data_IF_360680792669
#
_entry.id   IF_360680792669
#
_cell.length_a   1.000
_cell.length_b   1.000
_cell.length_c   1.000
_cell.angle_alpha   90.00
_cell.angle_beta   90.00
_cell.angle_gamma   90.00
#
_symmetry.space_group_name_H-M   'P 1'
#
loop_
_entity.id
_entity.type
_entity.pdbx_description
1 polymer ?
#
# COMPACT_ATOMS: atom_id res chain seq x y z
N UNK A 1 1.81 -23.60 -13.63
CA UNK A 1 0.13 -23.49 -13.11
C UNK A 1 0.41 -23.40 -11.80
N UNK A 2 -0.03 -22.17 -10.84
CA UNK A 2 -0.34 -21.73 -9.77
C UNK A 2 -1.38 -21.80 -8.66
N UNK A 3 -0.62 -22.86 -7.69
CA UNK A 3 -1.32 -23.87 -7.03
C UNK A 3 -1.52 -23.06 -5.35
N UNK A 4 -2.50 -22.12 -4.92
CA UNK A 4 -2.76 -21.81 -3.69
C UNK A 4 -3.11 -22.96 -2.47
N UNK A 5 -2.86 -22.87 -1.29
CA UNK A 5 -3.57 -23.38 -0.50
C UNK A 5 -3.21 -23.09 0.69
N UNK A 6 -3.42 -22.14 1.21
CA UNK A 6 -3.52 -21.35 2.25
C UNK A 6 -4.90 -21.07 3.01
N UNK A 7 -5.76 -21.20 4.01
CA UNK A 7 -6.41 -20.98 4.67
C UNK A 7 -6.51 -19.59 5.76
N UNK A 8 -7.90 -19.73 5.98
CA UNK A 8 -8.34 -17.88 6.99
C UNK A 8 -8.69 -18.93 8.04
N UNK A 9 -7.93 -17.87 9.07
CA UNK A 9 -8.36 -18.41 10.39
C UNK A 9 -10.11 -18.45 11.06
N UNK A 10 -10.05 -19.33 11.82
CA UNK A 10 -11.84 -19.82 12.04
C UNK A 10 -12.41 -20.01 10.92
N UNK A 11 -12.32 -20.05 9.38
CA UNK A 11 -13.11 -20.31 8.47
C UNK A 11 -12.60 -21.34 7.56
N UNK A 12 -11.37 -21.52 7.19
CA UNK A 12 -10.82 -22.66 6.46
C UNK A 12 -10.56 -22.16 5.05
N UNK A 13 -10.81 -22.74 4.14
CA UNK A 13 -10.81 -22.35 2.75
C UNK A 13 -12.26 -21.33 2.52
N UNK A 14 -12.62 -20.69 2.65
CA UNK A 14 -13.41 -19.96 2.55
C UNK A 14 -13.43 -18.79 1.38
N UNK A 15 -11.78 -18.42 1.11
CA UNK A 15 -12.02 -18.30 -0.35
C UNK A 15 -11.12 -19.07 -1.32
N UNK A 16 -11.53 -20.67 -1.26
CA UNK A 16 -11.85 -21.44 -1.76
C UNK A 16 -10.60 -22.29 -2.59
N UNK A 17 -9.09 -22.05 -2.10
CA UNK A 17 -7.54 -22.27 -2.33
C UNK A 17 -7.81 -23.94 -2.24
N UNK A 18 -8.50 -24.47 -1.93
CA UNK A 18 -9.03 -26.20 -1.90
C UNK A 18 -9.28 -26.46 -3.74
N UNK A 19 -10.29 -25.74 -3.79
CA UNK A 19 -10.39 -25.66 -5.43
C UNK A 19 -9.23 -25.16 -6.14
N UNK A 20 -8.44 -24.41 -5.60
CA UNK A 20 -7.64 -23.28 -6.82
C UNK A 20 -5.99 -24.62 -6.90
N UNK A 21 -5.70 -25.19 -5.88
CA UNK A 21 -5.24 -26.38 -5.45
C UNK A 21 -5.70 -27.31 -6.82
N UNK A 22 -6.81 -28.30 -6.12
CA UNK A 22 -7.17 -28.59 -7.01
C UNK A 22 -7.06 -29.02 -8.66
N UNK A 23 -7.77 -27.83 -9.12
CA UNK A 23 -8.01 -27.45 -10.52
C UNK A 23 -6.27 -27.12 -11.16
N UNK A 24 -5.50 -26.16 -10.49
CA UNK A 24 -3.91 -25.85 -10.97
C UNK A 24 -3.45 -27.26 -11.27
N UNK A 25 -2.92 -28.24 -9.73
CA UNK A 25 -2.91 -29.62 -10.11
C UNK A 25 -3.05 -30.37 -11.52
N UNK A 26 -4.56 -30.83 -11.15
CA UNK A 26 -5.07 -31.31 -12.40
C UNK A 26 -4.99 -31.04 -13.88
N UNK A 27 -4.63 -29.42 -13.41
CA UNK A 27 -4.68 -29.11 -15.31
C UNK A 27 -2.85 -29.23 -15.68
N UNK A 28 -1.79 -29.35 -14.45
CA UNK A 28 -0.89 -29.60 -14.30
C UNK A 28 -0.22 -30.65 -14.44
N UNK A 29 -1.37 -31.80 -14.09
CA UNK A 29 -0.89 -33.47 -14.90
C UNK A 29 -1.48 -33.39 -16.40
N UNK A 30 -2.52 -33.16 -16.60
CA UNK A 30 -2.82 -32.88 -18.14
C UNK A 30 -2.08 -32.58 -19.05
N UNK A 31 -1.44 -31.43 -18.70
CA UNK A 31 -0.47 -30.74 -19.79
C UNK A 31 0.63 -31.24 -19.87
N UNK A 32 1.13 -31.94 -18.58
CA UNK A 32 2.08 -32.98 -18.62
C UNK A 32 2.45 -33.83 -19.22
N UNK A 33 1.29 -34.54 -20.07
CA UNK A 33 1.30 -35.17 -21.16
C UNK A 33 1.27 -35.21 -22.30
N UNK A 34 1.37 -34.02 -22.82
CA UNK A 34 1.63 -33.78 -23.99
C UNK A 34 2.63 -32.35 -23.98
N UNK A 35 2.79 -31.69 -23.10
CA UNK A 35 4.36 -30.64 -22.81
C UNK A 35 5.95 -31.01 -23.85
N UNK A 36 5.83 -32.61 -23.57
CA UNK A 36 7.39 -32.76 -23.85
C UNK A 36 7.42 -32.85 -25.55
N UNK A 37 6.07 -32.94 -25.82
CA UNK A 37 5.59 -33.37 -27.40
C UNK A 37 5.78 -32.15 -27.73
N UNK A 38 5.22 -31.13 -27.70
CA UNK A 38 4.86 -29.79 -28.18
C UNK A 38 6.32 -28.72 -27.72
N UNK A 39 7.44 -29.72 -26.94
CA UNK A 39 8.96 -28.80 -27.24
C UNK A 39 8.88 -27.80 -25.87
N UNK A 40 7.59 -27.77 -24.95
CA UNK A 40 7.56 -27.46 -23.84
C UNK A 40 7.75 -28.25 -22.55
N UNK A 41 7.58 -27.18 -20.93
CA UNK A 41 7.48 -27.87 -20.01
C UNK A 41 6.54 -27.34 -19.18
N UNK A 42 5.63 -27.77 -18.35
CA UNK A 42 5.12 -27.72 -17.42
C UNK A 42 5.38 -27.64 -16.04
N UNK A 43 5.28 -26.59 -14.80
CA UNK A 43 5.48 -27.03 -13.41
C UNK A 43 4.34 -26.01 -12.86
N UNK A 44 3.92 -27.48 -11.82
CA UNK A 44 3.25 -26.51 -10.92
C UNK A 44 3.72 -26.80 -9.45
N UNK A 45 4.00 -24.83 -9.28
CA UNK A 45 3.88 -24.44 -7.87
C UNK A 45 3.07 -23.94 -7.28
N UNK A 46 3.04 -25.04 -5.70
CA UNK A 46 2.38 -24.24 -4.95
C UNK A 46 2.79 -23.17 -3.99
N UNK A 47 2.06 -22.90 -3.71
CA UNK A 47 2.43 -21.11 -3.88
C UNK A 47 1.42 -20.86 -2.35
N UNK A 48 1.77 -21.13 -1.08
CA UNK A 48 1.64 -20.29 0.17
C UNK A 48 0.95 -19.05 0.57
N UNK A 49 0.77 -19.07 1.68
CA UNK A 49 0.39 -17.25 2.51
C UNK A 49 0.13 -16.37 1.66
N UNK A 50 -1.09 -16.82 0.72
CA UNK A 50 -2.17 -15.63 0.01
C UNK A 50 -2.49 -14.56 0.11
N UNK A 51 -3.39 -15.15 1.59
CA UNK A 51 -4.14 -14.07 2.33
C UNK A 51 -3.82 -13.19 3.49
N UNK A 52 -2.48 -13.04 3.23
CA UNK A 52 -1.50 -11.97 3.87
C UNK A 52 -0.15 -12.03 3.92
N UNK A 53 0.65 -13.49 3.81
CA UNK A 53 1.51 -13.74 4.20
C UNK A 53 3.00 -13.49 2.86
N UNK A 54 2.19 -13.26 1.70
CA UNK A 54 2.76 -12.52 0.08
C UNK A 54 3.54 -13.84 -0.29
N UNK A 55 3.30 -15.08 -0.31
CA UNK A 55 4.09 -16.21 -0.20
C UNK A 55 4.73 -16.59 -1.85
N UNK A 56 4.10 -15.98 -2.72
CA UNK A 56 4.23 -15.28 -3.69
C UNK A 56 5.80 -14.65 -4.08
N UNK A 57 5.67 -13.33 -3.75
CA UNK A 57 6.42 -12.32 -3.63
C UNK A 57 7.37 -12.85 -3.53
N UNK A 58 7.63 -13.69 -1.72
CA UNK A 58 9.02 -14.52 -1.33
C UNK A 58 9.67 -15.57 -2.39
N UNK A 59 8.77 -16.16 -2.97
CA UNK A 59 9.00 -16.86 -4.15
C UNK A 59 9.85 -16.74 -5.42
N UNK A 60 8.86 -15.11 -5.50
CA UNK A 60 9.56 -14.38 -6.81
C UNK A 60 11.22 -14.27 -6.35
N UNK A 61 11.36 -13.59 -5.10
CA UNK A 61 12.29 -12.61 -5.03
C UNK A 61 13.83 -13.53 -4.76
N UNK A 62 13.17 -15.18 -4.83
CA UNK A 62 14.35 -16.33 -4.13
C UNK A 62 14.77 -16.94 -5.73
N UNK A 63 13.93 -16.55 -6.80
CA UNK A 63 14.19 -17.14 -8.52
C UNK A 63 13.39 -18.23 -8.52
N UNK A 64 12.17 -18.69 -7.97
CA UNK A 64 10.89 -19.75 -7.89
C UNK A 64 10.39 -19.30 -9.19
N UNK A 65 10.75 -18.34 -9.99
CA UNK A 65 10.09 -18.01 -11.30
C UNK A 65 10.57 -17.73 -12.36
N UNK A 66 12.29 -17.51 -12.27
CA UNK A 66 13.27 -17.62 -13.28
C UNK A 66 13.33 -18.03 -14.56
N UNK A 67 12.84 -19.17 -14.82
CA UNK A 67 12.67 -20.13 -15.51
C UNK A 67 11.82 -20.21 -16.13
N UNK A 68 10.05 -19.41 -15.67
CA UNK A 68 8.71 -19.72 -16.09
C UNK A 68 8.44 -18.26 -17.17
N UNK A 69 8.04 -19.00 -18.28
CA UNK A 69 7.76 -18.34 -19.01
C UNK A 69 6.38 -18.23 -18.99
N UNK A 70 5.09 -18.55 -18.49
CA UNK A 70 3.77 -18.34 -18.30
C UNK A 70 3.08 -19.27 -16.61
N UNK A 71 2.81 -18.33 -16.05
CA UNK A 71 2.16 -18.73 -14.90
C UNK A 71 0.67 -17.97 -14.98
N UNK A 72 -0.32 -19.78 -14.55
CA UNK A 72 -2.18 -19.46 -15.24
C UNK A 72 -2.41 -19.88 -13.78
N UNK A 73 -3.31 -19.07 -13.22
CA UNK A 73 -3.83 -19.68 -12.06
C UNK A 73 -5.53 -19.08 -12.43
N UNK A 74 -6.62 -19.93 -11.53
CA UNK A 74 -8.14 -19.81 -12.07
C UNK A 74 -8.66 -19.62 -10.45
N UNK A 75 -9.29 -18.51 -10.46
CA UNK A 75 -9.86 -18.11 -8.85
C UNK A 75 -11.43 -18.52 -8.56
N UNK A 76 -12.27 -19.16 -7.25
CA UNK A 76 -13.24 -18.81 -7.57
C UNK A 76 -13.84 -18.18 -7.23
N UNK A 77 -15.13 -17.54 -7.74
CA UNK A 77 -16.07 -16.55 -7.83
C UNK A 77 -17.53 -16.93 -7.59
N UNK A 78 -18.32 -15.86 -7.69
CA UNK A 78 -19.67 -16.42 -7.59
C UNK A 78 -20.05 -16.68 -8.81
N UNK A 79 -19.07 -16.39 -9.91
CA UNK A 79 -19.88 -16.30 -11.46
C UNK A 79 -18.04 -16.37 -11.84
N UNK A 80 -18.24 -16.84 -13.07
CA UNK A 80 -17.19 -17.01 -14.47
C UNK A 80 -16.61 -15.67 -15.21
N UNK A 81 -15.31 -15.06 -14.47
CA UNK A 81 -15.21 -13.89 -14.73
C UNK A 81 -14.10 -13.56 -16.02
N UNK A 82 -13.99 -12.94 -16.81
CA UNK A 82 -12.99 -12.52 -18.02
C UNK A 82 -11.82 -11.86 -17.10
N UNK A 83 -12.15 -11.02 -16.47
CA UNK A 83 -10.75 -10.88 -15.72
C UNK A 83 -11.16 -9.68 -13.91
N UNK A 84 -10.86 -10.00 -13.15
CA UNK A 84 -10.47 -9.59 -11.76
C UNK A 84 -9.83 -8.24 -11.39
N UNK A 85 -10.64 -7.41 -11.53
CA UNK A 85 -9.48 -5.74 -10.87
C UNK A 85 -8.50 -6.20 -9.69
N UNK A 86 -7.43 -6.30 -9.38
CA UNK A 86 -6.50 -6.44 -8.00
C UNK A 86 -5.80 -5.29 -7.70
N UNK A 87 -5.85 -4.36 -7.12
CA UNK A 87 -5.04 -3.36 -6.80
C UNK A 87 -4.00 -3.15 -5.55
N UNK A 88 -3.01 -2.36 -5.93
CA UNK A 88 -2.00 -2.42 -5.15
C UNK A 88 -2.65 -2.65 -3.54
N UNK A 89 -1.70 -2.76 -2.66
CA UNK A 89 -2.18 -2.55 -1.01
C UNK A 89 -0.80 -2.74 -0.26
N UNK A 90 -0.79 -1.76 0.79
CA UNK A 90 0.31 -2.08 2.15
C UNK A 90 -0.17 -2.08 3.29
N UNK A 91 0.20 -2.86 4.20
CA UNK A 91 -0.78 -2.98 5.35
C UNK A 91 0.59 -1.39 6.64
N UNK A 92 0.34 -1.10 7.62
CA UNK A 92 0.97 0.10 8.17
C UNK A 92 0.47 -0.02 9.76
N UNK A 93 1.50 -0.34 10.59
CA UNK A 93 1.12 -0.42 11.98
C UNK A 93 1.97 1.02 12.28
N UNK A 94 1.28 1.48 12.92
CA UNK A 94 1.44 2.87 13.80
C UNK A 94 1.13 2.83 15.57
N UNK A 95 2.34 2.87 16.12
CA UNK A 95 2.27 3.14 17.65
C UNK A 95 2.70 4.70 18.16
N UNK A 96 1.66 5.24 19.16
CA UNK A 96 2.22 6.35 19.30
C UNK A 96 2.56 5.85 20.77
N UNK A 97 3.50 6.69 21.40
CA UNK A 97 4.65 6.91 22.85
C UNK A 97 4.75 7.95 23.33
N UNK A 98 3.63 7.93 24.51
CA UNK A 98 2.86 9.06 25.28
C UNK A 98 3.91 9.55 27.02
N UNK A 99 3.56 9.66 27.71
CA UNK A 99 3.53 9.51 29.64
C UNK A 99 1.91 9.58 29.92
N UNK A 100 2.43 8.06 30.99
CA UNK A 100 0.78 8.68 31.88
C UNK A 100 1.00 9.37 32.82
N UNK A 101 -0.30 9.73 33.20
CA UNK A 101 -0.59 10.39 34.37
C UNK A 101 -2.16 9.81 34.92
N UNK A 102 -2.12 10.41 36.09
CA UNK A 102 -3.26 9.93 36.72
C UNK A 102 -4.33 11.45 36.03
N UNK A 103 -5.31 10.74 35.46
CA UNK A 103 -6.61 11.63 34.60
C UNK A 103 -7.45 12.86 34.98
N UNK A 104 -7.71 12.61 36.67
CA UNK A 104 -7.85 13.79 37.41
C UNK A 104 -6.73 14.64 37.84
N UNK A 105 -6.01 13.58 39.06
CA UNK A 105 -4.77 14.39 39.93
C UNK A 105 -3.83 15.59 39.04
N UNK A 106 -3.41 14.85 37.97
CA UNK A 106 -2.44 15.51 37.27
C UNK A 106 -2.29 15.67 36.05
N UNK A 107 -3.82 15.56 34.66
CA UNK A 107 -3.15 15.41 33.61
C UNK A 107 -2.40 16.03 32.72
N UNK A 108 -2.19 17.60 33.42
CA UNK A 108 -1.19 18.03 32.61
C UNK A 108 0.17 17.83 32.59
N UNK A 109 0.34 16.46 33.74
CA UNK A 109 2.00 15.58 33.59
C UNK A 109 2.41 14.70 32.54
N UNK A 110 0.94 14.50 31.92
CA UNK A 110 0.54 13.28 30.54
C UNK A 110 1.32 13.69 29.18
N UNK A 111 0.80 12.99 28.21
CA UNK A 111 0.91 12.95 26.76
C UNK A 111 0.12 11.28 26.60
N UNK A 112 -1.00 12.20 26.14
CA UNK A 112 -1.79 11.56 25.40
C UNK A 112 -2.07 10.32 24.26
N UNK A 113 -1.63 9.26 24.71
CA UNK A 113 -0.93 8.38 23.08
C UNK A 113 -2.41 8.16 22.25
N UNK A 114 -3.76 7.87 23.26
CA UNK A 114 -4.84 7.92 22.65
C UNK A 114 -5.27 9.10 21.95
N UNK A 115 -5.19 10.23 22.26
CA UNK A 115 -5.31 11.51 21.58
C UNK A 115 -4.40 11.96 19.95
N UNK A 116 -3.40 11.14 20.01
CA UNK A 116 -2.38 11.25 18.72
C UNK A 116 -3.06 10.74 17.78
N UNK A 117 -3.81 9.00 18.31
CA UNK A 117 -4.04 8.15 17.50
C UNK A 117 -5.80 8.40 16.88
N UNK A 118 -6.11 9.13 17.37
CA UNK A 118 -7.67 10.03 17.19
C UNK A 118 -7.87 11.15 16.83
N UNK A 119 -6.42 11.77 16.89
CA UNK A 119 -6.38 13.05 15.98
C UNK A 119 -5.87 12.46 14.58
N UNK A 120 -4.69 11.69 14.85
CA UNK A 120 -4.06 10.97 13.06
C UNK A 120 -4.98 10.81 12.08
N UNK A 121 -6.28 9.77 13.08
CA UNK A 121 -7.53 9.06 12.78
C UNK A 121 -8.63 10.55 11.70
N UNK A 122 -8.57 11.08 12.35
CA UNK A 122 -9.44 12.65 12.19
C UNK A 122 -8.80 13.21 11.08
N UNK A 123 -7.12 13.17 10.41
CA UNK A 123 -6.74 13.65 9.27
C UNK A 123 -6.49 12.72 8.46
N UNK A 124 -6.38 11.08 8.53
CA UNK A 124 -7.03 10.36 7.51
C UNK A 124 -8.83 10.18 6.76
N UNK A 125 -9.54 10.97 7.56
CA UNK A 125 -10.79 10.91 7.12
C UNK A 125 -11.09 12.50 6.41
N UNK A 126 -10.04 13.16 7.07
CA UNK A 126 -10.12 14.55 6.16
C UNK A 126 -9.91 14.10 4.81
N UNK A 127 -8.44 13.78 4.61
CA UNK A 127 -7.77 13.15 3.38
C UNK A 127 -8.70 12.52 2.28
N UNK A 128 -9.39 11.97 3.01
CA UNK A 128 -10.73 10.58 2.18
C UNK A 128 -11.26 11.33 1.11
N UNK A 129 -11.35 13.04 1.28
CA UNK A 129 -11.89 13.85 0.52
C UNK A 129 -10.95 13.98 -0.78
N UNK A 130 -10.16 13.82 -1.05
CA UNK A 130 -8.95 14.03 -1.61
C UNK A 130 -8.11 13.27 -2.01
N UNK A 131 -8.09 11.99 -2.07
CA UNK A 131 -7.60 10.50 -2.80
C UNK A 131 -8.51 10.08 -3.83
N UNK A 132 -7.84 9.88 -5.17
CA UNK A 132 -8.52 9.60 -6.25
C UNK A 132 -9.45 8.35 -5.93
N UNK A 133 -10.79 8.61 -6.97
CA UNK A 133 -11.81 6.89 -7.08
C UNK A 133 -11.02 5.82 -6.79
N UNK A 134 -9.95 5.58 -7.26
CA UNK A 134 -9.62 3.76 -7.17
C UNK A 134 -8.68 3.89 -5.75
N UNK A 135 -8.51 4.92 -5.00
CA UNK A 135 -7.55 4.58 -3.74
C UNK A 135 -8.47 4.27 -2.17
N UNK A 136 -8.37 3.69 -1.50
CA UNK A 136 -8.89 2.95 -0.32
C UNK A 136 -8.11 3.44 1.15
N UNK A 137 -8.50 3.48 1.89
CA UNK A 137 -7.55 3.62 3.54
C UNK A 137 -8.44 3.41 4.60
N UNK A 138 -8.12 2.62 4.96
CA UNK A 138 -9.22 1.46 6.09
C UNK A 138 -8.33 1.61 7.55
N UNK A 139 -8.58 1.53 8.23
CA UNK A 139 -7.50 1.45 9.59
C UNK A 139 -8.76 1.10 11.16
N UNK A 140 -7.83 0.63 12.31
CA UNK A 140 -8.74 0.13 13.41
C UNK A 140 -7.61 0.86 14.21
N UNK A 141 -8.15 0.87 15.81
CA UNK A 141 -7.26 0.94 17.11
C UNK A 141 -7.32 0.16 17.54
N UNK A 142 -6.09 -0.56 17.24
CA UNK A 142 -5.54 -1.64 18.24
C UNK A 142 -5.12 -1.85 19.84
N UNK A 143 -5.02 -1.09 19.87
CA UNK A 143 -4.52 -0.28 21.60
C UNK A 143 -5.14 1.15 21.68
N UNK A 144 -6.12 1.44 23.14
CA UNK A 144 -6.98 2.31 22.96
C UNK A 144 -6.39 3.28 24.73
N UNK A 145 -5.65 1.85 25.16
CA UNK A 145 -5.15 2.09 26.69
C UNK A 145 -6.45 1.22 27.62
N UNK A 146 -5.71 1.28 29.18
CA UNK A 146 -6.22 0.37 29.78
C UNK A 146 -7.37 1.03 30.43
N UNK A 147 -7.73 1.85 31.20
CA UNK A 147 -8.73 2.34 32.25
C UNK A 147 -8.80 4.23 31.80
N UNK A 148 -9.93 4.43 32.02
CA UNK A 148 -10.27 5.97 31.92
C UNK A 148 -10.04 6.93 33.06
N UNK A 149 -9.90 6.19 34.03
CA UNK A 149 -8.65 7.30 35.03
C UNK A 149 -7.27 7.30 34.70
N UNK A 150 -6.12 6.36 33.66
CA UNK A 150 -5.19 6.96 33.69
C UNK A 150 -4.89 7.17 32.10
N UNK A 151 -4.43 8.52 32.03
CA UNK A 151 -3.80 9.31 30.68
C UNK A 151 -3.06 7.93 29.66
N UNK A 152 -3.80 7.07 28.87
CA UNK A 152 -2.87 6.61 27.85
C UNK A 152 -1.62 6.78 27.33
N UNK A 153 -0.47 6.09 28.32
CA UNK A 153 1.10 6.27 27.84
C UNK A 153 1.16 5.58 26.03
N UNK A 154 0.41 4.32 25.43
CA UNK A 154 0.67 4.12 24.21
C UNK A 154 -1.02 4.21 24.15
N UNK A 155 -0.70 3.71 22.41
CA UNK A 155 -1.71 3.92 21.80
C UNK A 155 -1.33 3.16 19.85
N UNK A 156 -2.39 2.20 19.51
CA UNK A 156 -1.60 1.54 18.60
C UNK A 156 -3.20 1.52 17.23
N UNK A 157 -2.50 1.66 16.46
CA UNK A 157 -3.20 1.69 15.06
C UNK A 157 -2.71 0.88 14.04
N UNK A 158 -3.71 0.03 13.14
CA UNK A 158 -3.28 -0.62 12.02
C UNK A 158 -3.61 -0.12 11.09
N UNK A 159 -3.93 -0.43 9.47
CA UNK A 159 -3.72 0.66 8.64
C UNK A 159 -3.54 -0.47 7.22
N UNK A 160 -4.53 -0.30 6.42
CA UNK A 160 -4.18 -1.01 4.82
C UNK A 160 -4.45 0.37 3.95
N UNK A 161 -3.77 0.70 2.89
CA UNK A 161 -3.59 1.49 2.21
C UNK A 161 -3.58 0.77 0.94
N UNK A 162 -4.51 1.49 -0.24
CA UNK A 162 -4.76 0.49 -1.44
C UNK A 162 -4.68 1.68 -2.72
N UNK A 163 -3.97 1.91 -3.63
CA UNK A 163 -4.13 2.35 -4.71
C UNK A 163 -4.37 1.29 -6.21
N UNK A 164 -4.49 1.91 -7.06
CA UNK A 164 -4.67 1.26 -8.42
C UNK A 164 -3.26 0.66 -9.26
N UNK A 165 -2.00 1.48 -8.74
CA UNK A 165 -1.30 0.78 -8.92
C UNK A 165 0.51 0.91 -8.14
N UNK A 166 1.22 0.27 -7.61
CA UNK A 166 2.18 0.73 -6.95
C UNK A 166 2.52 2.59 -6.65
N UNK A 167 3.14 2.93 -7.96
CA UNK A 167 3.00 4.43 -7.88
C UNK A 167 2.57 5.53 -7.07
N UNK A 168 1.46 5.24 -7.55
CA UNK A 168 0.32 6.14 -6.64
C UNK A 168 -0.14 5.73 -5.26
N UNK A 169 0.09 4.05 -5.39
CA UNK A 169 -0.04 4.19 -3.73
C UNK A 169 1.60 4.67 -3.14
N UNK A 170 2.66 4.47 -3.71
CA UNK A 170 4.06 4.79 -2.88
C UNK A 170 3.55 6.68 -2.58
N UNK A 171 2.94 7.48 -3.47
CA UNK A 171 1.84 8.56 -3.26
C UNK A 171 1.09 9.06 -2.04
N UNK A 172 0.14 7.79 -2.29
CA UNK A 172 -0.89 7.95 -1.70
C UNK A 172 -0.36 7.47 0.52
N UNK A 173 0.52 6.17 0.29
CA UNK A 173 1.61 6.41 1.57
C UNK A 173 2.06 7.57 2.48
N UNK A 174 2.71 8.04 1.68
CA UNK A 174 3.40 9.38 2.09
C UNK A 174 2.06 10.06 2.71
N UNK A 175 1.13 10.38 2.23
CA UNK A 175 0.18 11.25 2.23
C UNK A 175 -0.44 11.04 3.78
N UNK A 176 -0.96 9.67 3.93
CA UNK A 176 -1.42 8.93 5.22
C UNK A 176 -0.39 8.72 6.38
N UNK A 177 1.36 8.93 6.50
CA UNK A 177 1.98 9.00 7.22
C UNK A 177 2.05 10.36 7.62
N UNK A 178 2.13 11.32 7.30
CA UNK A 178 1.53 12.66 7.04
C UNK A 178 0.51 13.28 8.24
N UNK A 179 -0.53 12.90 7.86
CA UNK A 179 -1.98 12.67 8.38
C UNK A 179 -1.73 12.19 10.03
N UNK A 180 -1.04 10.59 10.03
CA UNK A 180 -0.76 9.97 11.14
C UNK A 180 0.15 11.49 12.13
N UNK A 181 1.42 11.35 11.60
CA UNK A 181 2.64 12.27 12.33
C UNK A 181 1.91 13.50 12.64
N UNK A 182 1.07 14.29 12.07
CA UNK A 182 0.31 15.24 12.48
C UNK A 182 -0.43 14.91 13.98
N UNK A 183 -1.10 14.07 13.95
CA UNK A 183 -1.48 13.70 15.14
C UNK A 183 -1.36 13.53 16.25
N UNK A 184 0.23 12.89 16.34
CA UNK A 184 1.72 12.71 17.31
C UNK A 184 1.48 14.11 17.16
N UNK A 185 2.43 14.59 16.46
CA UNK A 185 3.22 16.05 16.74
C UNK A 185 1.73 16.84 17.38
N UNK A 186 0.55 16.87 17.71
CA UNK A 186 -0.57 17.74 17.93
C UNK A 186 -0.76 17.13 19.25
N UNK A 187 -0.44 16.18 19.64
CA UNK A 187 -0.55 15.55 21.16
C UNK A 187 0.74 15.86 21.88
N UNK A 188 2.15 15.95 20.91
CA UNK A 188 3.42 16.02 21.92
C UNK A 188 3.70 14.68 22.25
N UNK A 189 3.55 13.86 21.08
CA UNK A 189 3.66 12.03 21.17
C UNK A 189 4.58 11.91 19.89
N UNK A 190 5.48 11.00 21.14
CA UNK A 190 6.28 10.25 19.86
C UNK A 190 5.05 9.55 18.64
N UNK A 191 6.17 9.70 17.38
CA UNK A 191 5.31 7.99 16.70
C UNK A 191 5.97 7.02 15.96
N UNK A 192 6.43 5.60 15.92
CA UNK A 192 6.51 5.07 15.42
C UNK A 192 5.89 4.16 14.35
N UNK A 193 6.01 3.79 12.87
CA UNK A 193 5.41 3.23 12.02
C UNK A 193 6.53 1.86 11.55
N UNK A 194 5.38 1.00 10.86
CA UNK A 194 6.16 0.42 10.39
C UNK A 194 5.20 -0.35 8.99
N UNK A 195 5.88 -0.26 7.67
CA UNK A 195 5.42 -0.83 6.83
C UNK A 195 5.39 -2.06 6.42
N UNK A 196 4.05 -2.77 6.56
CA UNK A 196 4.51 -4.51 6.23
C UNK A 196 4.90 -4.95 5.32
N UNK A 197 6.13 -5.63 5.13
CA UNK A 197 6.52 -6.27 3.36
C UNK A 197 6.05 -7.48 3.55
N UNK A 198 6.46 -8.26 2.73
CA UNK A 198 6.03 -7.38 0.95
C UNK A 198 4.54 -6.55 0.58
N UNK A 199 4.51 -5.30 -0.32
CA UNK A 199 3.34 -4.87 -0.68
C UNK A 199 2.74 -5.62 -1.30
N UNK A 200 1.59 -5.86 -1.79
CA UNK A 200 1.21 -6.67 -3.25
C UNK A 200 0.94 -5.35 -4.15
N UNK A 201 1.54 -5.66 -5.15
CA UNK A 201 1.40 -5.14 -6.89
C UNK A 201 -0.18 -5.84 -7.22
N UNK A 202 -0.67 -4.80 -7.88
CA UNK A 202 -1.72 -4.50 -8.87
C UNK A 202 -1.49 -5.66 -9.76
N UNK A 203 -2.50 -6.24 -10.18
CA UNK A 203 -2.21 -6.96 -11.76
C UNK A 203 -2.44 -6.02 -12.75
N UNK A 204 -1.70 -6.46 -13.89
CA UNK A 204 -1.90 -6.24 -14.99
C UNK A 204 -2.25 -7.73 -15.91
N UNK A 205 -3.03 -7.51 -16.54
CA UNK A 205 -3.55 -8.38 -17.72
C UNK A 205 -3.10 -8.72 -19.18
N UNK A 206 -2.82 -9.60 -19.22
CA UNK A 206 -1.93 -10.11 -20.68
C UNK A 206 -3.29 -10.34 -21.50
N UNK A 207 -4.02 -9.28 -21.97
CA UNK A 207 -5.02 -9.26 -23.06
C UNK A 207 -5.13 -10.88 -23.36
N UNK A 208 -4.18 -10.76 -24.77
CA UNK A 208 -3.94 -12.07 -25.72
C UNK A 208 -4.86 -13.46 -24.90
N UNK A 209 -4.06 -13.76 -23.74
CA UNK A 209 -4.16 -14.84 -22.95
C UNK A 209 -5.37 -14.82 -22.20
N UNK A 210 -6.10 -13.65 -22.06
CA UNK A 210 -6.95 -14.07 -21.82
C UNK A 210 -8.27 -13.95 -22.28
N UNK A 211 -7.83 -13.85 -23.77
CA UNK A 211 -9.04 -13.93 -24.94
C UNK A 211 -8.97 -15.65 -25.12
N UNK A 212 -7.87 -15.97 -25.06
CA UNK A 212 -7.49 -17.81 -24.92
C UNK A 212 -7.99 -18.01 -24.19
N UNK A 213 -8.01 -17.88 -22.86
CA UNK A 213 -8.61 -18.98 -21.39
C UNK A 213 -10.41 -18.49 -22.16
N UNK A 214 -11.11 -17.45 -22.28
CA UNK A 214 -12.60 -17.04 -22.35
C UNK A 214 -12.97 -17.74 -23.65
N UNK A 215 -11.93 -18.02 -24.79
CA UNK A 215 -12.32 -18.93 -26.00
C UNK A 215 -12.28 -20.55 -25.50
N UNK A 216 -11.17 -20.61 -24.61
CA UNK A 216 -11.03 -22.57 -24.12
C UNK A 216 -12.51 -22.57 -22.49
N UNK A 217 -12.45 -21.35 -21.98
CA UNK A 217 -13.73 -21.91 -21.35
C UNK A 217 -15.18 -21.86 -22.47
N UNK A 218 -15.20 -21.38 -23.19
CA UNK A 218 -17.01 -21.64 -23.67
C UNK A 218 -16.44 -22.67 -24.79
N UNK A 219 -15.64 -23.43 -24.81
CA UNK A 219 -15.64 -24.77 -26.00
C UNK A 219 -16.09 -25.72 -24.63
N UNK A 220 -15.49 -25.24 -23.20
CA UNK A 220 -16.18 -26.39 -22.29
C UNK A 220 -17.83 -25.75 -21.69
N UNK A 221 -18.17 -25.39 -22.59
CA UNK A 221 -19.60 -24.57 -22.28
C UNK A 221 -19.69 -23.68 -20.98
N UNK A 222 -18.57 -23.23 -20.87
CA UNK A 222 -18.36 -21.70 -19.57
C UNK A 222 -18.56 -21.05 -20.23
N UNK A 223 -19.47 -19.43 -19.62
CA UNK A 223 -19.26 -18.39 -20.74
C UNK A 223 -18.82 -17.18 -19.71
N UNK A 224 -17.66 -16.84 -19.52
CA UNK A 224 -17.45 -16.01 -18.78
C UNK A 224 -17.75 -14.24 -19.30
N UNK A 225 -18.16 -13.99 -18.09
CA UNK A 225 -18.93 -12.45 -18.09
C UNK A 225 -18.06 -11.19 -18.86
N UNK A 226 -18.24 -10.27 -19.69
CA UNK A 226 -17.26 -9.53 -20.17
C UNK A 226 -17.34 -8.77 -18.99
N UNK A 227 -15.97 -8.00 -19.45
CA UNK A 227 -15.28 -6.69 -18.57
C UNK A 227 -16.64 -5.81 -17.99
N UNK A 228 -17.23 -5.66 -16.86
CA UNK A 228 -18.21 -4.65 -16.83
C UNK A 228 -17.22 -3.38 -16.89
N UNK A 229 -18.21 -2.38 -17.41
CA UNK A 229 -17.36 -0.96 -17.49
C UNK A 229 -18.33 -0.37 -16.49
N UNK A 230 -17.08 0.38 -15.60
CA UNK A 230 -17.44 1.02 -14.45
C UNK A 230 -17.89 0.38 -13.13
N UNK A 231 -17.71 -1.19 -13.49
CA UNK A 231 -18.11 -2.46 -11.98
C UNK A 231 -16.67 -1.95 -10.92
N UNK A 232 -16.56 -0.72 -10.27
CA UNK A 232 -16.20 -0.28 -9.31
C UNK A 232 -16.07 -1.74 -8.24
N UNK A 233 -16.65 -2.66 -8.57
CA UNK A 233 -16.10 -3.81 -7.83
C UNK A 233 -15.00 -4.46 -7.71
N UNK A 234 -14.32 -3.66 -6.74
CA UNK A 234 -12.67 -3.71 -7.05
C UNK A 234 -12.34 -4.85 -5.92
N UNK A 235 -12.65 -5.74 -5.99
CA UNK A 235 -12.39 -7.04 -5.19
C UNK A 235 -11.05 -7.01 -4.66
N UNK A 236 -11.06 -7.04 -3.23
CA UNK A 236 -9.54 -6.52 -2.31
C UNK A 236 -9.52 -7.90 -1.84
N UNK A 237 -8.77 -8.28 -2.47
CA UNK A 237 -8.07 -9.67 -2.59
C UNK A 237 -6.45 -9.03 -2.51
N UNK A 238 -6.33 -10.23 -1.22
CA UNK A 238 -4.35 -9.73 -1.65
C UNK A 238 -4.01 -10.68 -2.82
N UNK A 239 -4.63 -10.76 -4.26
CA UNK A 239 -4.14 -11.34 -5.01
C UNK A 239 -3.29 -10.50 -5.49
N UNK A 240 -1.79 -10.80 -5.11
CA UNK A 240 -1.14 -11.04 -6.08
C UNK A 240 -1.11 -12.48 -6.95
N UNK A 241 -2.49 -12.42 -7.75
CA UNK A 241 -2.89 -12.99 -8.47
C UNK A 241 -2.28 -12.78 -10.28
N UNK A 242 -1.41 -13.94 -11.36
CA UNK A 242 -1.42 -13.51 -12.14
C UNK A 242 0.13 -12.92 -12.71
N UNK A 243 1.07 -12.82 -13.48
CA UNK A 243 1.36 -12.78 -14.50
C UNK A 243 2.65 -13.55 -14.96
N UNK A 244 2.82 -13.35 -16.04
CA UNK A 244 3.92 -14.09 -17.13
C UNK A 244 5.41 -13.03 -16.70
N UNK A 245 6.39 -13.81 -15.78
CA UNK A 245 7.52 -12.49 -16.16
C UNK A 245 7.84 -12.66 -17.76
N UNK A 246 7.73 -11.03 -18.18
CA UNK A 246 8.57 -10.92 -19.24
C UNK A 246 10.11 -11.28 -18.93
N UNK A 247 10.58 -11.59 -20.05
CA UNK A 247 12.33 -11.16 -19.92
C UNK A 247 13.12 -9.81 -19.12
N UNK A 248 13.34 -10.35 -18.31
CA UNK A 248 13.56 -9.20 -17.19
C UNK A 248 13.63 -7.77 -17.69
N UNK A 249 13.02 -6.66 -16.83
CA UNK A 249 13.17 -5.17 -16.72
C UNK A 249 13.62 -5.02 -15.73
N UNK A 250 15.12 -4.73 -15.25
CA UNK A 250 16.08 -5.09 -14.15
C UNK A 250 15.82 -3.57 -13.48
N UNK A 251 15.87 -3.27 -12.23
CA UNK A 251 15.43 -2.42 -11.49
C UNK A 251 16.34 -1.77 -11.20
N UNK A 252 16.71 -0.40 -11.37
CA UNK A 252 17.43 0.56 -11.29
C UNK A 252 17.53 1.18 -9.94
N UNK A 253 18.23 0.80 -9.12
CA UNK A 253 18.68 1.31 -8.10
C UNK A 253 18.95 3.26 -8.68
N UNK A 254 18.79 4.10 -7.74
CA UNK A 254 19.36 5.58 -7.23
C UNK A 254 18.43 5.74 -6.03
N UNK A 255 18.05 6.46 -5.06
CA UNK A 255 19.70 6.56 -4.76
C UNK A 255 19.81 7.48 -2.93
N UNK A 256 20.13 6.65 -2.07
CA UNK A 256 20.25 7.39 -0.24
C UNK A 256 21.43 8.48 -1.05
N UNK A 257 21.04 9.25 -0.78
CA UNK A 257 22.02 10.66 -0.41
C UNK A 257 21.15 12.15 0.62
N UNK A 258 21.85 11.80 1.76
CA UNK A 258 21.68 13.10 2.63
C UNK A 258 22.03 14.59 1.80
N UNK A 259 21.15 15.92 2.29
CA UNK A 259 21.59 16.62 2.06
C UNK A 259 20.47 17.92 2.05
N UNK A 260 20.24 18.80 3.23
CA UNK A 260 19.79 19.94 2.87
C UNK A 260 19.29 20.95 1.56
N UNK A 261 18.55 21.46 0.87
CA UNK A 261 18.13 22.72 1.91
C UNK A 261 16.96 23.35 0.52
N UNK A 262 15.82 23.66 1.71
CA UNK A 262 14.37 24.49 1.35
C UNK A 262 14.84 25.67 1.59
N UNK A 263 14.25 27.12 1.24
CA UNK A 263 13.51 27.36 1.03
C UNK A 263 12.47 27.85 0.42
N UNK A 264 11.07 27.83 -0.32
CA UNK A 264 10.20 28.99 -0.77
C UNK A 264 9.27 29.64 -2.04
N UNK A 265 8.10 28.27 -2.27
CA UNK A 265 7.02 28.96 -2.77
C UNK A 265 6.82 29.91 -3.89
N UNK A 266 5.86 29.33 -4.84
CA UNK A 266 4.56 30.08 -5.66
C UNK A 266 5.56 31.24 -6.63
N UNK A 267 5.08 30.86 -7.71
CA UNK A 267 3.28 30.77 -8.52
C UNK A 267 3.21 31.91 -9.33
N UNK A 268 2.47 31.72 -10.96
CA UNK A 268 1.90 31.77 -11.40
C UNK A 268 2.45 33.25 -12.47
N UNK A 269 2.45 33.38 -13.58
CA UNK A 269 1.24 33.70 -14.85
C UNK A 269 1.70 35.32 -15.22
N UNK A 270 1.91 35.31 -16.22
CA UNK A 270 1.65 36.31 -17.65
C UNK A 270 2.32 38.19 -17.80
N UNK A 271 2.56 37.48 -19.45
CA UNK A 271 2.94 38.63 -20.20
C UNK A 271 3.21 40.07 -20.03
N UNK A 272 4.77 40.37 -20.39
CA UNK A 272 5.19 41.60 -21.28
C UNK A 272 4.33 42.90 -21.03
N UNK A 273 5.28 43.78 -20.40
CA UNK A 273 6.29 44.91 -21.51
C UNK A 273 7.15 45.69 -21.41
N UNK A 274 7.75 46.36 -22.48
CA UNK A 274 9.34 46.97 -21.93
C UNK A 274 9.34 48.16 -21.42
N UNK A 275 10.37 48.73 -20.88
CA UNK A 275 10.47 49.99 -19.95
C UNK A 275 11.80 50.32 -19.60
N UNK A 276 13.15 50.48 -20.06
CA UNK A 276 14.27 51.25 -19.27
C UNK A 276 14.41 51.94 -18.02
N UNK A 277 15.48 52.16 -17.62
CA UNK A 277 15.47 52.79 -16.65
C UNK A 277 16.28 52.18 -15.43
N UNK A 278 17.68 53.59 -15.65
CA UNK A 278 18.97 53.52 -14.72
C UNK A 278 18.86 54.12 -13.45
N UNK A 279 19.61 53.34 -12.26
CA UNK A 279 20.34 54.56 -11.11
C UNK A 279 20.34 54.07 -9.74
N UNK A 280 21.95 53.97 -9.46
CA UNK A 280 22.98 54.42 -8.72
C UNK A 280 22.80 53.88 -6.98
N UNK A 281 23.56 53.12 -6.55
CA UNK A 281 24.41 52.91 -5.43
C UNK A 281 24.23 54.21 -4.47
N UNK A 282 24.28 53.84 -3.14
CA UNK A 282 25.19 54.27 -1.78
C UNK A 282 24.60 53.18 -0.90
N UNK A 283 25.93 52.72 -0.10
CA UNK A 283 26.69 52.99 1.07
C UNK A 283 25.74 52.88 2.03
N UNK A 284 25.64 52.07 3.05
CA UNK A 284 26.38 51.74 4.31
C UNK A 284 26.63 53.03 5.49
N UNK A 285 25.72 52.63 6.84
CA UNK A 285 26.70 52.45 8.08
C UNK A 285 25.27 52.41 9.16
N UNK A 286 25.38 51.57 10.64
CA UNK A 286 25.61 51.59 11.11
C UNK A 286 24.86 51.98 12.77
N UNK A 287 25.06 51.49 13.75
CA UNK A 287 24.26 51.85 15.16
C UNK A 287 23.01 50.95 15.68
N UNK A 288 23.33 50.14 16.68
CA UNK A 288 24.05 50.09 18.09
C UNK A 288 23.24 49.26 18.95
N UNK A 289 23.86 48.46 19.56
CA UNK A 289 23.51 47.35 20.80
C UNK A 289 22.36 48.47 21.85
N UNK A 290 21.79 47.65 22.23
CA UNK A 290 21.56 47.16 24.20
C UNK A 290 20.60 46.00 24.63
N UNK A 291 21.40 45.37 24.80
CA UNK A 291 20.88 44.31 26.06
C UNK A 291 20.16 45.01 27.57
N UNK A 292 19.11 44.38 27.56
CA UNK A 292 18.52 44.54 29.11
C UNK A 292 17.66 42.87 29.83
N UNK A 293 18.47 42.22 30.56
CA UNK A 293 17.88 41.21 31.07
C UNK A 293 17.75 41.76 33.00
N UNK A 294 16.60 41.30 33.17
CA UNK A 294 16.17 42.09 34.83
C UNK A 294 16.35 40.27 35.55
N UNK A 295 16.86 40.43 36.70
CA UNK A 295 17.19 39.43 38.01
C UNK A 295 15.86 39.78 38.87
N UNK A 296 15.13 38.55 38.94
CA UNK A 296 14.14 38.85 40.59
C UNK A 296 14.26 38.42 41.72
N UNK A 297 14.08 39.04 42.69
CA UNK A 297 14.00 38.15 44.54
C UNK A 297 13.52 37.14 44.14
#
# INVERSE_FOLDING_TARGET
MLCEYDALPGISHACGHNTIRAAGLGAGLAVAKVARALGGRVVSLGTPAEEGGGGKEFMIRRGAFDDIRLAVIVHPADRDLRTMHTIAIQQLDVQNAGRAAHAAAGPHMGLKALDAAVLGYNAVAALRQHIRPEERIHGIFADGGDKPNIVPSKGATEWYVRSGNMDSLQALKARVLDCLHSGALSAGCEVHHKWIDPPFCNMIDNRPLLDLYVQNAMEVGRHPLPEMEGCDSRWTDRHGKCQLLGPRNSPHDQGVTRGHTDPHTRGRSARRTRGRGSGRHRRCADHGAHTRRLSGK
#
